data_IF_180690180441
#
_entry.id   IF_180690180441
#
_cell.length_a   1.000
_cell.length_b   1.000
_cell.length_c   1.000
_cell.angle_alpha   90.00
_cell.angle_beta   90.00
_cell.angle_gamma   90.00
#
_symmetry.space_group_name_H-M   'P 1'
#
loop_
_entity.id
_entity.type
_entity.pdbx_description
1 polymer ?
#
# COMPACT_ATOMS: atom_id res chain seq x y z
N UNK A 1 11.84 3.89 12.45
CA UNK A 1 11.07 4.82 12.34
C UNK A 1 9.86 5.10 13.26
N UNK A 2 9.26 4.19 13.14
CA UNK A 2 8.30 3.76 13.60
C UNK A 2 7.81 3.56 15.07
N UNK A 3 9.01 2.86 15.11
CA UNK A 3 9.03 2.83 17.18
C UNK A 3 9.59 4.09 17.75
N UNK A 4 10.05 4.57 17.15
CA UNK A 4 10.50 5.95 17.53
C UNK A 4 9.72 7.42 17.37
N UNK A 5 8.80 7.20 16.00
CA UNK A 5 8.20 8.42 15.60
C UNK A 5 6.53 7.80 15.35
N UNK A 6 6.26 7.23 16.16
CA UNK A 6 5.01 6.36 16.08
C UNK A 6 3.41 7.60 15.10
N UNK A 7 3.71 8.36 16.21
CA UNK A 7 2.79 9.55 16.23
C UNK A 7 3.16 10.95 14.96
N UNK A 8 4.06 10.99 14.69
CA UNK A 8 4.65 11.87 13.67
C UNK A 8 3.56 11.74 12.22
N UNK A 9 3.28 12.78 11.64
CA UNK A 9 3.25 12.80 9.93
C UNK A 9 4.28 12.03 9.39
N UNK A 10 3.71 10.77 8.50
CA UNK A 10 4.15 10.17 7.28
C UNK A 10 4.04 10.62 5.77
N UNK A 11 2.54 11.05 5.78
CA UNK A 11 2.58 11.43 4.37
C UNK A 11 1.53 12.48 4.99
N UNK A 12 1.47 13.80 4.19
CA UNK A 12 -0.03 14.70 4.59
C UNK A 12 0.13 15.30 3.15
N UNK A 13 -1.65 15.66 2.77
CA UNK A 13 -2.15 16.58 1.60
C UNK A 13 -2.49 17.98 2.00
N UNK A 14 -3.14 18.59 1.44
CA UNK A 14 -3.97 19.64 2.40
C UNK A 14 -5.03 19.57 3.05
N UNK A 15 -5.43 18.28 3.17
CA UNK A 15 -6.71 18.19 4.09
C UNK A 15 -6.42 17.54 5.10
N UNK A 16 -6.00 16.42 5.00
CA UNK A 16 -5.03 15.07 5.93
C UNK A 16 -3.69 14.67 5.81
N UNK A 17 -3.37 14.17 6.96
CA UNK A 17 -2.18 13.43 7.51
C UNK A 17 -2.23 11.94 7.62
N UNK A 18 -1.01 11.19 7.45
CA UNK A 18 -1.08 10.13 8.09
C UNK A 18 -0.03 9.81 8.62
N UNK A 19 -0.36 9.17 10.07
CA UNK A 19 1.00 8.76 11.03
C UNK A 19 1.81 7.48 10.62
N UNK A 20 3.02 7.73 10.97
CA UNK A 20 4.17 6.92 10.45
C UNK A 20 3.37 4.74 11.13
N UNK A 21 2.83 5.18 12.17
CA UNK A 21 2.04 4.04 13.09
C UNK A 21 1.01 3.50 11.96
N UNK A 22 -0.22 4.36 11.74
CA UNK A 22 -0.69 4.24 10.68
C UNK A 22 -0.74 4.35 9.14
N UNK A 23 0.78 4.46 8.58
CA UNK A 23 1.46 3.78 7.59
C UNK A 23 1.50 2.12 7.28
N UNK A 24 2.46 2.17 8.86
CA UNK A 24 2.65 0.68 8.85
C UNK A 24 1.60 -0.25 9.40
N UNK A 25 0.69 -0.17 9.91
CA UNK A 25 -0.53 -1.39 9.73
C UNK A 25 -1.19 -1.32 8.77
N UNK A 26 -1.16 -0.23 8.02
CA UNK A 26 -2.15 -0.41 6.54
C UNK A 26 -1.06 -1.30 5.96
N UNK A 27 0.57 -0.94 6.01
CA UNK A 27 1.03 -2.03 4.84
C UNK A 27 1.48 -3.12 5.48
N UNK A 28 1.54 -3.53 6.80
CA UNK A 28 1.35 -4.71 7.64
C UNK A 28 0.19 -5.78 7.05
N UNK A 29 -0.92 -5.49 7.31
CA UNK A 29 -2.58 -6.05 7.33
C UNK A 29 -2.61 -6.10 5.73
N UNK A 30 -1.98 -5.22 5.01
CA UNK A 30 -2.41 -5.64 3.31
C UNK A 30 -1.34 -6.52 2.56
N UNK A 31 0.20 -6.66 3.13
CA UNK A 31 1.16 -7.64 3.87
C UNK A 31 0.71 -8.53 3.61
N UNK A 32 -0.14 -9.05 4.89
CA UNK A 32 -0.56 -10.11 5.49
C UNK A 32 -1.65 -10.70 4.51
N UNK A 33 -2.55 -10.10 4.65
CA UNK A 33 -3.78 -10.99 3.20
C UNK A 33 -3.38 -10.96 2.02
N UNK A 34 -2.12 -10.64 1.12
CA UNK A 34 -2.04 -10.79 0.14
C UNK A 34 -1.07 -11.82 0.54
N UNK A 35 -0.10 -12.07 1.23
CA UNK A 35 0.39 -13.69 1.44
C UNK A 35 -0.42 -14.50 1.30
N UNK A 36 -1.59 -14.29 2.51
CA UNK A 36 -2.85 -15.17 2.61
C UNK A 36 -3.44 -16.05 1.72
N UNK A 37 -3.47 -14.87 0.61
CA UNK A 37 -4.56 -15.09 -1.11
C UNK A 37 -3.74 -15.48 -2.08
N UNK A 38 -2.33 -15.30 -2.11
CA UNK A 38 -1.58 -15.39 -2.95
C UNK A 38 -0.26 -16.46 -2.91
N UNK A 39 -0.10 -16.78 -1.59
CA UNK A 39 0.80 -17.39 -1.18
C UNK A 39 2.40 -16.27 -1.35
N UNK A 40 3.43 -17.31 -1.17
CA UNK A 40 4.93 -16.52 -1.14
C UNK A 40 5.63 -16.91 -2.44
N UNK A 41 5.36 -15.71 -3.03
CA UNK A 41 6.10 -15.40 -4.94
C UNK A 41 6.60 -14.67 -5.04
N UNK A 42 7.13 -14.27 -6.41
CA UNK A 42 8.06 -12.52 -7.04
C UNK A 42 6.82 -12.15 -8.16
N UNK A 43 5.47 -12.77 -8.22
CA UNK A 43 4.47 -12.45 -9.26
C UNK A 43 4.15 -10.65 -8.91
N UNK A 44 4.22 -10.16 -9.37
CA UNK A 44 4.12 -8.49 -9.32
C UNK A 44 2.53 -8.31 -9.08
N UNK A 45 2.28 -7.63 -8.50
CA UNK A 45 1.11 -6.89 -8.02
C UNK A 45 0.75 -5.49 -8.64
N UNK A 46 0.04 -5.27 -9.43
CA UNK A 46 -0.62 -3.83 -10.15
C UNK A 46 -1.38 -3.19 -9.00
N UNK A 47 -1.32 -1.83 -8.46
CA UNK A 47 -1.82 -0.71 -7.57
C UNK A 47 -2.31 0.17 -8.23
N UNK A 48 -3.44 -0.07 -8.57
CA UNK A 48 -4.65 0.55 -9.31
C UNK A 48 -5.19 2.09 -8.39
N UNK A 49 -4.49 2.43 -8.00
CA UNK A 49 -4.63 3.89 -6.79
C UNK A 49 -4.50 5.08 -7.13
N UNK A 50 -5.81 5.75 -6.89
CA UNK A 50 -5.72 7.80 -7.53
C UNK A 50 -4.18 7.96 -6.10
N UNK A 51 -3.93 9.43 -6.98
CA UNK A 51 -3.27 10.06 -5.94
C UNK A 51 -3.19 10.37 -4.72
N UNK A 52 -3.50 9.63 -3.82
CA UNK A 52 -3.98 9.64 -2.49
C UNK A 52 -2.77 9.55 -1.25
N UNK A 53 -2.61 9.98 -0.34
CA UNK A 53 -1.87 10.08 0.94
C UNK A 53 -1.67 8.69 1.27
N UNK A 54 -2.42 7.55 1.37
CA UNK A 54 -2.34 6.63 1.48
C UNK A 54 -1.80 5.28 0.85
N UNK A 55 -1.81 6.29 -0.49
CA UNK A 55 -1.35 5.33 -1.66
C UNK A 55 0.20 4.46 -1.22
N UNK A 56 0.70 5.09 -1.17
CA UNK A 56 2.46 4.64 -0.53
C UNK A 56 2.37 3.27 0.35
N UNK A 57 1.36 3.57 1.11
CA UNK A 57 1.48 2.54 2.60
C UNK A 57 0.70 1.59 1.84
N UNK A 58 -0.19 0.87 0.70
CA UNK A 58 -0.13 0.14 -0.66
C UNK A 58 0.80 -0.54 -0.68
N UNK A 59 1.48 0.41 -1.76
CA UNK A 59 2.78 0.24 -2.05
C UNK A 59 3.91 -1.01 -1.06
N UNK A 60 4.18 -0.23 -0.02
CA UNK A 60 4.53 -1.28 1.08
C UNK A 60 3.97 -2.09 1.37
N UNK A 61 2.21 -2.12 1.72
CA UNK A 61 1.91 -3.45 1.57
C UNK A 61 2.48 -4.93 1.11
N UNK A 62 2.22 -4.34 -0.65
CA UNK A 62 3.00 -5.51 -1.38
C UNK A 62 4.51 -5.80 -1.36
N UNK A 63 4.95 -5.02 -1.06
CA UNK A 63 6.24 -5.05 -0.66
C UNK A 63 6.80 -6.20 0.67
N UNK A 64 5.71 -6.33 1.70
CA UNK A 64 5.85 -6.50 2.69
C UNK A 64 5.25 -8.52 2.50
N UNK A 65 4.46 -8.40 1.42
CA UNK A 65 4.10 -9.54 0.55
C UNK A 65 5.17 -10.25 0.15
N UNK A 66 6.35 -9.76 -0.48
CA UNK A 66 7.55 -10.03 -0.62
C UNK A 66 7.35 -10.20 -2.71
N UNK A 67 6.50 -9.03 -3.07
CA UNK A 67 5.96 -8.88 -4.50
C UNK A 67 6.96 -7.35 -4.54
N UNK A 68 6.91 -7.32 -6.32
CA UNK A 68 7.36 -5.79 -6.72
C UNK A 68 5.91 -5.15 -6.90
N UNK A 69 6.03 -4.82 -6.35
CA UNK A 69 4.34 -3.75 -6.82
C UNK A 69 4.67 -2.87 -7.98
N UNK A 70 3.42 -2.61 -8.97
CA UNK A 70 3.56 -1.99 -9.99
C UNK A 70 2.46 -0.83 -10.33
N UNK A 71 3.19 0.20 -10.08
CA UNK A 71 2.06 1.79 -10.02
C UNK A 71 0.87 2.16 -11.02
N UNK A 72 -0.15 1.77 -11.18
CA UNK A 72 -1.07 2.36 -12.47
C UNK A 72 -1.90 3.18 -12.25
N UNK A 73 -2.00 4.58 -12.54
CA UNK A 73 -2.50 5.68 -12.55
C UNK A 73 -3.73 5.10 -13.42
N UNK A 74 -4.96 5.51 -12.38
CA UNK A 74 -6.17 5.44 -12.94
C UNK A 74 -6.77 6.36 -13.91
N UNK A 75 -6.37 7.65 -14.13
CA UNK A 75 -6.15 8.53 -15.16
C UNK A 75 -5.83 8.56 -16.49
N UNK A 76 -5.33 7.36 -16.65
CA UNK A 76 -4.53 6.56 -17.85
C UNK A 76 -5.84 6.57 -19.04
N UNK A 77 -5.38 6.67 -20.10
CA UNK A 77 -6.27 5.82 -21.00
C UNK A 77 -6.65 4.10 -21.01
N UNK A 78 -7.64 3.56 -21.32
CA UNK A 78 -7.73 2.42 -21.27
C UNK A 78 -6.88 1.85 -21.65
N UNK A 79 -6.99 1.95 -22.88
CA UNK A 79 -5.95 1.22 -23.98
C UNK A 79 -4.64 0.83 -23.29
N UNK A 80 -4.02 1.94 -22.59
CA UNK A 80 -2.67 2.34 -22.20
C UNK A 80 -2.46 1.20 -20.64
N UNK A 81 -3.71 1.17 -20.28
CA UNK A 81 -4.04 0.12 -19.11
C UNK A 81 -3.75 -0.79 -19.18
N UNK A 82 -4.59 -1.19 -20.29
CA UNK A 82 -4.66 -3.16 -20.82
C UNK A 82 -3.50 -3.38 -21.51
N UNK A 83 -2.38 -2.65 -22.16
CA UNK A 83 -0.85 -2.91 -22.61
C UNK A 83 -0.07 -3.05 -21.15
N UNK A 84 -0.55 -1.91 -20.31
CA UNK A 84 0.44 -2.12 -19.31
C UNK A 84 0.03 -3.40 -18.51
N UNK A 85 -1.14 -4.19 -18.47
CA UNK A 85 -1.66 -5.35 -17.25
C UNK A 85 -1.27 -6.62 -18.50
N UNK A 86 -1.30 -6.68 -19.90
CA UNK A 86 -0.92 -7.49 -20.83
C UNK A 86 0.14 -7.77 -20.58
N UNK A 87 1.38 -7.14 -20.14
CA UNK A 87 2.83 -6.83 -20.69
C UNK A 87 2.90 -7.33 -18.70
N UNK A 88 2.29 -6.93 -18.06
CA UNK A 88 2.48 -6.93 -16.65
C UNK A 88 2.17 -8.31 -15.97
N UNK A 89 1.82 -9.04 -16.60
CA UNK A 89 0.52 -10.33 -16.43
C UNK A 89 0.49 -10.66 -14.67
N UNK A 90 0.02 -9.48 -14.01
CA UNK A 90 -0.25 -9.54 -12.44
C UNK A 90 -0.95 -10.23 -11.91
N UNK A 91 -0.49 -11.08 -11.02
CA UNK A 91 -1.74 -11.97 -10.63
C UNK A 91 -2.65 -11.48 -9.79
N UNK A 92 -2.43 -10.70 -9.22
CA UNK A 92 -3.41 -9.30 -8.28
C UNK A 92 -3.18 -7.99 -8.65
N UNK A 93 -4.28 -7.34 -8.53
CA UNK A 93 -4.90 -5.87 -8.31
C UNK A 93 -5.06 -5.27 -7.29
N UNK A 94 -4.84 -4.32 -6.59
CA UNK A 94 -4.64 -3.78 -5.29
C UNK A 94 -5.73 -2.57 -5.78
N UNK A 95 -6.74 -2.49 -6.03
CA UNK A 95 -7.88 -1.12 -6.54
C UNK A 95 -8.02 -0.24 -5.21
N UNK A 96 -8.04 0.94 -5.13
CA UNK A 96 -9.44 1.76 -4.28
C UNK A 96 -10.38 1.55 -4.96
N UNK A 97 -11.35 1.83 -3.67
CA UNK A 97 -12.67 1.49 -3.85
C UNK A 97 -13.27 2.64 -5.06
N UNK A 98 -13.22 3.67 -5.62
CA UNK A 98 -13.34 4.76 -6.25
C UNK A 98 -13.06 3.77 -8.06
N UNK A 99 -12.07 3.43 -7.66
CA UNK A 99 -11.44 3.02 -9.05
C UNK A 99 -11.58 1.10 -9.42
N UNK A 100 -12.97 0.47 -8.34
CA UNK A 100 -12.97 -0.70 -8.19
C UNK A 100 -13.98 -1.38 -10.16
N UNK A 101 -14.70 -0.45 -10.22
CA UNK A 101 -15.63 -0.72 -11.16
C UNK A 101 -15.08 -0.16 -12.57
N UNK A 102 -14.10 0.38 -12.98
CA UNK A 102 -13.37 0.86 -13.41
C UNK A 102 -12.20 -0.35 -14.20
N UNK A 103 -11.31 -0.70 -13.23
CA UNK A 103 -10.54 -2.13 -13.17
C UNK A 103 -11.17 -3.00 -13.39
N UNK A 104 -12.43 -3.27 -12.94
CA UNK A 104 -13.40 -4.33 -13.29
C UNK A 104 -13.54 -4.78 -14.70
N UNK A 105 -13.88 -3.35 -15.39
CA UNK A 105 -14.41 -3.18 -16.75
C UNK A 105 -13.08 -3.51 -17.37
N UNK A 106 -11.93 -2.65 -17.05
CA UNK A 106 -10.28 -3.05 -18.37
C UNK A 106 -10.12 -4.38 -18.16
N UNK A 107 -10.53 -5.25 -17.23
CA UNK A 107 -9.91 -6.96 -16.96
C UNK A 107 -10.92 -7.41 -17.44
N UNK A 108 -11.99 -7.18 -17.31
CA UNK A 108 -13.11 -8.47 -17.98
C UNK A 108 -13.19 -8.11 -19.91
N UNK A 109 -12.77 -6.86 -20.05
CA UNK A 109 -12.04 -6.49 -22.00
C UNK A 109 -10.81 -7.41 -21.94
N UNK A 110 -9.92 -7.46 -21.21
CA UNK A 110 -8.81 -8.18 -21.43
C UNK A 110 -9.21 -9.79 -21.27
N UNK A 111 -10.11 -10.18 -20.73
CA UNK A 111 -10.23 -11.36 -20.04
C UNK A 111 -11.01 -12.14 -21.28
N UNK A 112 -11.68 -11.49 -22.41
CA UNK A 112 -12.28 -11.70 -23.63
C UNK A 112 -10.82 -12.32 -24.73
N UNK A 113 -9.38 -12.37 -24.53
CA UNK A 113 -8.86 -12.43 -25.39
C UNK A 113 -8.30 -13.35 -24.58
N UNK A 114 -7.57 -14.80 -25.77
CA UNK A 114 -7.44 -15.81 -25.38
C UNK A 114 -6.12 -15.74 -24.73
N UNK A 115 -5.61 -16.34 -23.14
CA UNK A 115 -3.94 -16.67 -23.26
C UNK A 115 -4.05 -14.96 -22.21
N UNK A 116 -5.05 -14.24 -21.48
CA UNK A 116 -4.96 -13.56 -20.32
C UNK A 116 -5.57 -14.02 -19.29
N UNK A 117 -4.67 -14.04 -18.60
CA UNK A 117 -5.02 -14.55 -17.03
C UNK A 117 -5.79 -13.95 -16.12
N UNK A 118 -6.63 -14.04 -15.85
CA UNK A 118 -7.33 -13.12 -15.24
C UNK A 118 -6.80 -12.27 -13.86
N UNK A 119 -6.43 -11.25 -13.67
CA UNK A 119 -5.87 -11.27 -11.99
C UNK A 119 -6.83 -11.01 -10.66
N UNK A 120 -6.77 -11.77 -9.45
CA UNK A 120 -7.34 -11.61 -8.44
C UNK A 120 -7.68 -10.06 -8.19
N UNK A 121 -8.56 -9.33 -7.64
CA UNK A 121 -8.51 -7.58 -8.02
C UNK A 121 -9.42 -7.94 -6.45
N UNK A 122 -8.58 -6.86 -5.35
CA UNK A 122 -8.66 -6.92 -4.04
C UNK A 122 -8.90 -5.00 -3.84
N UNK A 123 -9.95 -5.06 -3.12
CA UNK A 123 -9.95 -3.57 -2.59
C UNK A 123 -9.52 -3.28 -1.68
N UNK A 124 -8.41 -2.12 -1.68
CA UNK A 124 -7.45 -1.90 -0.63
C UNK A 124 -7.79 -1.58 0.62
N UNK A 125 -8.98 -0.80 1.00
CA UNK A 125 -9.24 -0.04 2.25
C UNK A 125 -10.39 -1.53 2.90
N UNK A 126 -10.54 -2.59 2.11
CA UNK A 126 -11.57 -3.75 2.96
C UNK A 126 -10.05 -4.55 2.50
N UNK A 127 -8.91 -4.64 2.26
CA UNK A 127 -7.84 -5.40 3.09
C UNK A 127 -6.89 -4.60 3.90
N UNK A 128 -6.66 -3.59 3.97
CA UNK A 128 -6.17 -2.75 5.17
C UNK A 128 -7.06 -2.72 6.21
N UNK A 129 -7.92 -2.72 6.44
CA UNK A 129 -8.90 -2.29 7.02
C UNK A 129 -8.96 -0.98 7.32
N UNK A 130 -8.62 -0.18 6.64
CA UNK A 130 -8.15 1.37 7.00
C UNK A 130 -9.71 2.00 6.16
N UNK A 131 -10.18 2.55 7.15
CA UNK A 131 -11.46 3.31 6.39
C UNK A 131 -10.61 4.88 6.65
N UNK A 132 -11.04 5.78 6.09
CA UNK A 132 -10.59 7.17 5.73
C UNK A 132 -11.78 7.82 6.31
N UNK A 133 -11.24 7.83 7.64
CA UNK A 133 -12.53 9.05 7.85
C UNK A 133 -12.78 10.15 7.72
N UNK A 134 -13.07 10.85 6.73
CA UNK A 134 -13.16 12.31 6.37
C UNK A 134 -12.73 13.05 7.42
N UNK A 135 -11.79 13.80 7.22
CA UNK A 135 -11.30 15.14 8.13
C UNK A 135 -12.67 15.96 8.90
N UNK A 136 -13.25 15.79 9.50
CA UNK A 136 -14.44 16.35 9.67
C UNK A 136 -13.74 16.97 10.98
N UNK A 137 -13.08 17.64 11.07
CA UNK A 137 -12.69 18.66 12.23
C UNK A 137 -11.60 19.56 11.60
N UNK A 138 -11.36 20.35 11.05
CA UNK A 138 -9.96 21.89 10.80
C UNK A 138 -10.24 22.36 12.09
N UNK A 139 -9.40 21.64 12.46
CA UNK A 139 -8.49 22.62 13.61
C UNK A 139 -6.96 21.73 14.27
N UNK A 140 -6.37 21.65 13.07
CA UNK A 140 -5.31 20.92 13.40
C UNK A 140 -4.44 22.63 12.77
N UNK A 141 -4.47 23.20 14.28
CA UNK A 141 -3.74 25.00 14.27
C UNK A 141 -1.80 23.98 13.93
N UNK A 142 -1.09 24.21 13.67
CA UNK A 142 0.36 23.97 13.83
C UNK A 142 0.40 25.50 14.90
N UNK A 143 0.53 24.95 15.72
CA UNK A 143 1.19 26.04 16.65
C UNK A 143 2.63 26.11 16.53
N UNK A 144 2.95 26.79 15.61
CA UNK A 144 4.73 27.62 16.22
C UNK A 144 4.99 27.38 17.85
N UNK A 145 5.89 26.71 18.43
CA UNK A 145 6.46 27.06 19.74
C UNK A 145 7.34 27.03 19.14
N UNK A 146 8.41 28.32 19.03
CA UNK A 146 9.86 28.38 19.44
C UNK A 146 10.40 27.82 20.81
N UNK A 147 11.07 27.18 21.25
CA UNK A 147 11.83 27.51 22.52
C UNK A 147 12.29 26.62 23.81
N UNK A 148 13.62 26.06 23.09
CA UNK A 148 14.46 25.35 24.09
C UNK A 148 13.91 25.05 25.64
N UNK A 149 14.16 23.76 26.07
CA UNK A 149 14.40 23.36 27.16
C UNK A 149 14.65 21.88 27.44
N UNK A 150 16.18 21.62 27.30
CA UNK A 150 16.54 20.40 28.16
C UNK A 150 16.69 20.41 29.26
N UNK A 151 15.94 18.93 29.68
CA UNK A 151 15.89 18.44 31.08
C UNK A 151 16.11 16.96 31.00
N UNK A 152 17.02 16.20 31.10
CA UNK A 152 17.56 14.91 31.58
C UNK A 152 16.47 14.52 32.97
N UNK A 153 16.00 13.29 32.89
CA UNK A 153 15.65 12.61 33.64
C UNK A 153 14.91 11.06 33.34
N UNK A 154 16.07 10.12 33.73
CA UNK A 154 15.82 8.60 33.49
C UNK A 154 14.70 8.07 34.32
N UNK A 155 13.48 7.58 34.02
CA UNK A 155 13.04 6.67 34.84
C UNK A 155 12.59 5.66 33.43
N UNK A 156 12.84 4.20 34.17
CA UNK A 156 12.18 3.17 33.47
C UNK A 156 10.95 3.01 33.94
N UNK A 157 9.94 2.93 33.32
CA UNK A 157 9.11 1.93 33.60
C UNK A 157 8.26 1.26 32.59
N UNK A 158 7.83 0.15 32.21
CA UNK A 158 6.73 -0.37 31.51
C UNK A 158 5.90 0.00 30.40
N UNK A 159 6.19 -0.91 29.47
CA UNK A 159 5.27 -0.99 28.03
C UNK A 159 3.65 -0.41 28.13
N UNK A 160 3.46 0.57 28.43
CA UNK A 160 2.53 0.99 27.56
C UNK A 160 1.99 1.05 25.98
N UNK A 161 1.03 -0.66 25.52
CA UNK A 161 0.78 -0.52 24.53
C UNK A 161 -0.10 0.97 24.16
N UNK A 162 0.12 1.19 22.92
CA UNK A 162 -0.86 2.39 22.88
C UNK A 162 -1.27 1.79 22.08
N UNK A 163 -3.18 2.07 22.27
CA UNK A 163 -4.29 1.54 21.79
C UNK A 163 -4.43 2.84 20.54
N UNK A 164 -4.08 2.20 19.18
CA UNK A 164 -4.56 3.18 17.88
C UNK A 164 -5.25 1.23 17.15
N UNK A 165 -6.20 1.90 16.56
CA UNK A 165 -6.77 0.86 15.44
C UNK A 165 -6.76 -0.29 15.63
N UNK A 166 -6.40 -0.99 16.45
CA UNK A 166 -5.69 -2.65 16.07
C UNK A 166 -7.10 -3.10 15.37
N UNK A 167 -7.20 -3.33 14.29
CA UNK A 167 -7.27 -4.51 13.75
C UNK A 167 -6.49 -5.71 14.19
N UNK A 168 -7.06 -6.66 14.39
CA UNK A 168 -6.31 -7.90 15.02
C UNK A 168 -5.73 -9.10 13.87
N UNK A 169 -4.24 -8.37 13.54
CA UNK A 169 -3.99 -8.87 12.90
C UNK A 169 -3.28 -10.43 13.16
N UNK A 170 -3.99 -11.53 12.60
CA UNK A 170 -3.78 -12.66 13.21
C UNK A 170 -2.36 -12.90 13.06
N UNK A 171 -1.84 -13.73 14.43
CA UNK A 171 -0.63 -13.90 14.98
C UNK A 171 0.43 -14.64 13.54
N UNK A 172 -0.67 -15.56 13.52
CA UNK A 172 -0.07 -16.42 11.89
C UNK A 172 -0.10 -15.47 10.82
N UNK A 173 -0.77 -14.47 10.52
CA UNK A 173 -0.05 -13.77 9.46
C UNK A 173 1.35 -12.93 9.44
N UNK A 174 1.68 -12.64 10.64
CA UNK A 174 2.77 -11.97 11.13
C UNK A 174 3.83 -12.89 10.78
N UNK A 175 3.66 -13.99 11.26
CA UNK A 175 4.68 -15.29 11.10
C UNK A 175 5.11 -15.28 9.86
N UNK A 176 3.80 -15.30 9.07
CA UNK A 176 3.89 -15.41 7.43
C UNK A 176 4.90 -14.78 6.85
N UNK A 177 4.66 -13.08 7.18
CA UNK A 177 5.46 -11.81 6.83
C UNK A 177 6.90 -12.19 7.08
N UNK A 178 7.12 -12.32 8.59
CA UNK A 178 8.35 -12.64 8.66
C UNK A 178 9.20 -13.60 8.12
N UNK A 179 8.27 -14.90 7.83
CA UNK A 179 9.07 -15.82 6.58
C UNK A 179 9.26 -14.96 5.48
N UNK A 180 8.41 -14.45 4.85
CA UNK A 180 8.69 -13.71 3.66
C UNK A 180 10.12 -12.74 3.58
N UNK A 181 9.93 -12.35 4.95
CA UNK A 181 10.98 -11.16 4.84
C UNK A 181 12.02 -11.68 4.87
N UNK A 182 12.67 -12.78 5.64
CA UNK A 182 13.86 -13.84 5.66
C UNK A 182 14.08 -14.34 4.04
N UNK A 183 13.29 -14.70 3.21
CA UNK A 183 13.34 -14.88 2.00
C UNK A 183 13.57 -14.17 0.72
N UNK A 184 13.61 -12.56 1.56
CA UNK A 184 13.73 -11.43 0.76
C UNK A 184 15.32 -11.27 0.80
N UNK A 185 15.87 -10.71 -1.03
CA UNK A 185 17.36 -10.54 -1.33
C UNK A 185 17.16 -9.16 -1.72
N UNK A 186 18.09 -8.35 -1.38
CA UNK A 186 18.56 -7.19 -1.22
C UNK A 186 18.54 -6.61 -3.35
N UNK A 187 18.44 -7.75 -3.97
CA UNK A 187 18.87 -7.61 -5.21
C UNK A 187 17.23 -8.23 -6.07
N UNK A 188 16.38 -8.22 -5.11
CA UNK A 188 14.85 -8.67 -5.53
C UNK A 188 13.95 -7.29 -6.06
N UNK A 189 13.16 -7.26 -7.41
CA UNK A 189 12.34 -6.38 -7.83
C UNK A 189 11.91 -5.24 -6.65
N UNK A 190 11.64 -4.30 -6.06
CA UNK A 190 10.82 -3.36 -5.09
C UNK A 190 9.72 -3.16 -6.05
N UNK A 191 9.49 -2.36 -7.39
CA UNK A 191 8.48 -2.13 -7.80
C UNK A 191 8.74 -2.14 -9.77
N UNK A 192 8.02 -2.01 -10.01
CA UNK A 192 8.00 -1.90 -11.89
C UNK A 192 7.22 -0.95 -12.26
N UNK A 193 8.09 0.27 -13.01
CA UNK A 193 7.37 1.53 -13.30
C UNK A 193 7.18 1.77 -15.15
N UNK A 194 5.73 1.44 -15.83
CA UNK A 194 5.99 1.89 -16.97
C UNK A 194 6.13 3.36 -17.15
N UNK A 195 7.11 3.45 -18.06
CA UNK A 195 7.29 4.94 -18.99
C UNK A 195 6.48 4.88 -20.09
N UNK A 196 6.45 6.06 -20.76
CA UNK A 196 5.50 6.36 -22.12
C UNK A 196 7.01 6.26 -22.85
N UNK A 197 6.85 5.08 -24.19
CA UNK A 197 7.93 5.26 -24.86
C UNK A 197 7.40 6.23 -26.09
N UNK A 198 8.66 6.35 -26.83
CA UNK A 198 8.45 6.64 -27.72
C UNK A 198 7.58 6.27 -29.11
N UNK A 199 7.67 4.95 -29.04
CA UNK A 199 6.91 4.10 -30.25
C UNK A 199 5.16 3.66 -29.53
N UNK A 200 4.80 4.21 -28.47
CA UNK A 200 3.00 4.23 -28.07
C UNK A 200 3.05 2.94 -27.15
N UNK A 201 4.34 1.91 -27.56
CA UNK A 201 4.11 0.96 -26.08
C UNK A 201 4.83 1.20 -25.13
N UNK A 202 3.76 0.97 -23.39
CA UNK A 202 4.62 1.01 -22.58
C UNK A 202 5.71 0.25 -22.56
N UNK A 203 6.83 0.96 -21.75
CA UNK A 203 8.07 0.20 -21.35
C UNK A 203 8.86 0.02 -20.30
#
# INVERSE_FOLDING_TARGET
>A
TVEKYPDKPAFSDTECSITFAQVYDIARNTGAYLVEQLGVDRTPVAVFAGRKMVTPAYFLGVVYAGRPYAPIDASLPDKRIEKILENLCPRAIVADRESREHVESIVDELAKAEGFDRPQIFIAEDISHFEQVACADSNCKISESSGDAVTDSENDTDGGVVAGCAGKTDDSALEKLATVRRQMSMTDPLYIIYTSGSTGNPK
#
